data_IF_338268777647
#
_entry.id   IF_338268777647
#
_cell.length_a   1.000
_cell.length_b   1.000
_cell.length_c   1.000
_cell.angle_alpha   90.00
_cell.angle_beta   90.00
_cell.angle_gamma   90.00
#
_symmetry.space_group_name_H-M   'P 1'
#
loop_
_entity.id
_entity.type
_entity.pdbx_description
1 polymer ?
#
# COMPACT_ATOMS: atom_id res chain seq x y z
N UNK A 1 -12.33 6.01 -19.98
CA UNK A 1 -11.76 6.21 -19.02
C UNK A 1 -10.10 5.52 -19.13
N UNK A 2 -8.90 6.22 -20.07
CA UNK A 2 -7.87 5.11 -20.18
C UNK A 2 -7.18 6.04 -19.57
N UNK A 3 -6.55 4.75 -18.24
CA UNK A 3 -5.32 5.00 -17.56
C UNK A 3 -4.02 5.43 -18.26
N UNK A 4 -3.77 6.49 -18.05
CA UNK A 4 -2.86 6.92 -18.75
C UNK A 4 -1.23 5.80 -18.75
N UNK A 5 -0.74 5.28 -18.78
CA UNK A 5 0.76 4.65 -18.82
C UNK A 5 1.38 4.66 -17.59
N UNK A 6 1.59 6.29 -17.79
CA UNK A 6 2.31 7.13 -16.55
C UNK A 6 1.98 6.76 -15.35
N UNK A 7 0.53 6.71 -15.45
CA UNK A 7 -0.35 6.72 -14.05
C UNK A 7 -0.65 4.98 -13.68
N UNK A 8 -0.50 4.29 -14.61
CA UNK A 8 -0.26 2.72 -13.62
C UNK A 8 1.09 2.19 -13.83
N UNK A 9 2.43 2.76 -14.23
CA UNK A 9 3.65 2.54 -14.03
C UNK A 9 3.74 3.07 -12.45
N UNK A 10 3.34 4.55 -12.09
CA UNK A 10 3.22 5.02 -10.85
C UNK A 10 2.49 3.94 -9.61
N UNK A 11 0.84 3.48 -9.90
CA UNK A 11 0.57 2.59 -8.86
C UNK A 11 1.26 1.77 -9.12
N UNK A 12 2.04 0.94 -9.49
CA UNK A 12 2.67 -0.18 -9.28
C UNK A 12 4.06 0.17 -8.60
N UNK A 13 4.91 1.37 -8.73
CA UNK A 13 6.06 1.70 -7.75
C UNK A 13 5.17 1.60 -6.29
N UNK A 14 4.32 2.48 -6.14
CA UNK A 14 3.54 2.59 -5.73
C UNK A 14 3.00 1.63 -4.47
N UNK A 15 2.68 0.48 -5.17
CA UNK A 15 1.87 -0.34 -4.52
C UNK A 15 3.45 -1.36 -4.13
N UNK A 16 4.46 -1.82 -4.45
CA UNK A 16 5.49 -1.91 -4.77
C UNK A 16 6.21 -1.32 -2.91
N UNK A 17 6.56 -0.36 -3.44
CA UNK A 17 6.24 1.12 -1.83
C UNK A 17 6.18 0.28 -0.72
N UNK A 18 4.44 0.46 -1.32
CA UNK A 18 3.85 0.03 0.55
C UNK A 18 4.07 -1.81 0.82
N UNK A 19 4.21 -2.09 -0.17
CA UNK A 19 4.62 -3.87 0.15
C UNK A 19 6.18 -3.69 0.94
N UNK A 20 6.99 -2.98 0.32
CA UNK A 20 8.40 -2.78 1.14
C UNK A 20 8.15 -2.33 2.52
N UNK A 21 7.58 -1.59 2.78
CA UNK A 21 7.33 -0.96 3.87
C UNK A 21 6.68 -1.29 4.55
N UNK A 22 6.02 -2.55 4.42
CA UNK A 22 5.05 -3.39 5.46
C UNK A 22 5.71 -3.63 6.98
N UNK A 23 5.19 -3.16 7.85
CA UNK A 23 5.60 -3.60 8.71
C UNK A 23 5.01 -5.23 9.62
N UNK A 24 4.69 -6.07 8.71
CA UNK A 24 4.73 -7.22 8.89
C UNK A 24 5.58 -8.48 8.03
N UNK A 25 5.67 -9.49 8.58
CA UNK A 25 6.76 -10.32 8.55
C UNK A 25 6.27 -11.48 7.14
N UNK A 26 5.01 -12.04 7.43
CA UNK A 26 4.79 -12.88 7.04
C UNK A 26 3.15 -12.35 6.49
N UNK A 27 2.71 -12.29 5.56
CA UNK A 27 1.08 -12.21 4.61
C UNK A 27 1.11 -13.22 3.72
N UNK A 28 -0.39 -13.20 3.69
CA UNK A 28 -1.03 -13.92 2.92
C UNK A 28 -1.30 -13.07 0.93
N UNK A 29 -1.52 -13.96 0.58
CA UNK A 29 -1.51 -13.25 -1.08
C UNK A 29 -2.81 -12.88 -0.75
N UNK A 30 -3.85 -12.81 -0.44
CA UNK A 30 -4.85 -12.29 -0.17
C UNK A 30 -4.86 -11.28 0.70
N UNK A 31 -4.16 -11.36 1.29
CA UNK A 31 -3.27 -9.77 2.28
C UNK A 31 -2.78 -8.82 1.59
N UNK A 32 -1.89 -9.08 0.55
CA UNK A 32 -1.11 -8.07 0.21
C UNK A 32 -2.27 -8.04 -1.31
N UNK A 33 -3.22 -8.35 -1.90
CA UNK A 33 -4.01 -7.94 -2.84
C UNK A 33 -4.98 -6.61 -2.19
N UNK A 34 -5.54 -6.73 -0.85
CA UNK A 34 -6.60 -5.41 -0.58
C UNK A 34 -5.93 -4.83 0.01
N UNK A 35 -4.10 -4.78 -0.27
CA UNK A 35 -3.43 -3.42 -0.16
C UNK A 35 -3.40 -2.41 -1.50
N UNK A 36 -2.96 -3.62 -1.70
CA UNK A 36 -2.92 -3.36 -3.35
C UNK A 36 -3.84 -2.89 -4.30
N UNK A 37 -4.93 -3.39 -3.54
CA UNK A 37 -6.46 -2.63 -3.89
C UNK A 37 -6.94 -1.35 -3.61
N UNK A 38 -6.29 -0.69 -2.44
CA UNK A 38 -5.54 0.50 -1.99
C UNK A 38 -5.49 1.54 -3.00
N UNK A 39 -4.83 1.03 -3.62
CA UNK A 39 -3.91 1.83 -5.04
C UNK A 39 -4.56 1.78 -6.53
N UNK A 40 -4.86 0.24 -6.51
CA UNK A 40 -5.50 -0.01 -8.05
C UNK A 40 -6.14 -0.80 -7.65
N UNK A 41 -7.33 -0.97 -8.02
CA UNK A 41 -8.83 -1.99 -7.69
C UNK A 41 -8.41 -2.52 -9.65
N UNK A 42 -7.31 -3.06 -10.60
CA UNK A 42 -7.19 -3.15 -11.58
C UNK A 42 -6.62 -4.31 -11.39
N UNK A 43 -7.14 -5.58 -12.01
CA UNK A 43 -6.86 -7.08 -11.31
C UNK A 43 -5.31 -7.33 -12.40
N UNK A 44 -5.22 -6.36 -13.46
CA UNK A 44 -4.09 -6.53 -14.49
C UNK A 44 -2.62 -6.34 -13.77
N UNK A 45 -3.07 -5.04 -12.94
CA UNK A 45 -2.20 -4.19 -12.65
C UNK A 45 -1.70 -5.14 -11.09
N UNK A 46 -2.84 -5.61 -10.47
CA UNK A 46 -2.50 -5.92 -9.18
C UNK A 46 -1.61 -7.38 -9.23
N UNK A 47 -1.89 -8.15 -10.57
CA UNK A 47 -1.10 -9.50 -10.63
C UNK A 47 0.80 -9.02 -11.41
N UNK A 48 0.67 -7.39 -12.17
CA UNK A 48 1.74 -6.94 -12.16
C UNK A 48 2.74 -7.12 -11.07
N UNK A 49 1.99 -6.15 -10.30
CA UNK A 49 2.44 -5.67 -8.72
C UNK A 49 3.70 -6.65 -8.02
N UNK A 50 2.47 -7.88 -7.91
CA UNK A 50 2.41 -9.01 -7.06
C UNK A 50 4.23 -9.83 -7.53
N UNK A 51 4.32 -10.09 -9.33
CA UNK A 51 4.91 -10.55 -9.96
C UNK A 51 6.27 -9.49 -9.79
N UNK A 52 6.29 -8.09 -10.00
CA UNK A 52 7.32 -7.45 -9.54
C UNK A 52 7.84 -7.19 -8.36
N UNK A 53 7.18 -7.32 -7.66
CA UNK A 53 7.86 -7.24 -6.07
C UNK A 53 8.43 -8.66 -5.67
N UNK A 54 8.22 -10.07 -6.12
CA UNK A 54 8.56 -11.17 -5.99
C UNK A 54 10.12 -10.86 -6.76
N UNK A 55 9.71 -10.40 -8.64
CA UNK A 55 11.23 -9.97 -9.23
C UNK A 55 12.11 -9.44 -8.63
N UNK A 56 12.04 -8.23 -7.72
CA UNK A 56 12.62 -7.47 -6.93
C UNK A 56 13.08 -7.85 -5.39
N UNK A 57 12.63 -9.20 -5.19
CA UNK A 57 12.45 -9.89 -3.77
C UNK A 57 12.15 -9.06 -2.81
N UNK A 58 11.14 -8.11 -3.29
CA UNK A 58 10.05 -7.11 -1.69
C UNK A 58 9.85 -8.23 -1.26
N UNK A 59 8.64 -9.54 -1.89
CA UNK A 59 8.16 -10.75 -0.95
C UNK A 59 8.69 -12.12 -1.94
N UNK A 60 8.46 -12.71 -0.88
CA UNK A 60 8.77 -14.04 -0.98
C UNK A 60 7.65 -15.04 -0.76
N UNK A 61 7.44 -15.81 -2.28
CA UNK A 61 6.22 -16.96 -2.36
C UNK A 61 6.92 -17.89 -2.06
N UNK A 62 6.56 -18.48 -0.40
CA UNK A 62 6.68 -20.05 0.18
C UNK A 62 5.17 -20.40 0.56
N UNK A 63 4.52 -21.73 -0.52
CA UNK A 63 3.80 -22.80 0.21
C UNK A 63 2.59 -21.46 0.17
N UNK A 64 1.90 -20.35 -0.21
CA UNK A 64 0.81 -19.48 -0.47
C UNK A 64 0.60 -18.61 0.14
N UNK A 65 1.85 -18.13 0.64
CA UNK A 65 1.64 -16.94 1.66
C UNK A 65 3.49 -16.45 1.02
N UNK A 66 3.17 -15.46 1.08
CA UNK A 66 4.30 -14.21 1.36
C UNK A 66 5.03 -13.68 2.23
N UNK A 67 6.10 -13.64 2.27
CA UNK A 67 7.41 -13.05 3.69
C UNK A 67 7.73 -12.00 2.50
N UNK A 68 7.61 -11.27 3.42
CA UNK A 68 8.20 -9.33 3.13
C UNK A 68 9.55 -9.84 3.51
N UNK A 69 10.64 -9.18 2.76
CA UNK A 69 12.64 -9.46 2.73
C UNK A 69 12.40 -8.28 3.72
N UNK A 70 12.95 -8.32 5.04
CA UNK A 70 13.02 -7.55 6.26
C UNK A 70 13.98 -6.77 5.60
N UNK A 71 14.53 -5.86 4.88
CA UNK A 71 15.75 -5.74 4.57
C UNK A 71 15.61 -4.50 3.78
N UNK A 72 15.60 -3.06 4.40
CA UNK A 72 16.34 -1.39 3.86
C UNK A 72 15.80 -0.61 4.47
N UNK A 73 14.45 -0.51 4.05
CA UNK A 73 13.98 0.86 4.43
C UNK A 73 12.52 0.43 5.38
N UNK A 74 11.92 0.89 6.68
CA UNK A 74 10.77 0.80 6.88
C UNK A 74 9.98 1.99 6.84
N UNK A 75 8.94 2.02 6.34
CA UNK A 75 8.01 3.21 6.26
C UNK A 75 8.47 3.90 7.88
N UNK A 76 8.92 4.86 8.44
CA UNK A 76 8.76 5.18 9.63
C UNK A 76 7.08 5.80 9.52
N UNK A 77 6.16 5.35 10.06
CA UNK A 77 5.02 6.24 10.19
C UNK A 77 4.68 7.76 10.56
N UNK A 78 5.57 7.53 11.44
CA UNK A 78 5.85 9.22 11.84
C UNK A 78 6.69 10.31 10.81
N UNK A 79 7.62 9.61 9.59
CA UNK A 79 8.19 10.47 9.15
C UNK A 79 7.38 10.79 7.62
N UNK A 80 7.10 10.02 7.11
CA UNK A 80 6.22 9.62 5.99
C UNK A 80 4.51 9.70 5.84
N UNK A 81 3.57 10.13 7.19
CA UNK A 81 2.12 9.78 7.19
C UNK A 81 2.34 11.39 7.63
N UNK A 82 1.44 12.18 6.37
CA UNK A 82 1.23 13.65 6.74
C UNK A 82 0.03 13.37 7.20
N UNK A 83 -0.84 13.60 8.47
CA UNK A 83 -1.74 14.06 9.11
C UNK A 83 -2.56 15.31 8.38
N UNK A 84 -4.11 15.91 7.71
CA UNK A 84 -4.33 17.32 7.38
C UNK A 84 -5.89 16.85 7.90
N UNK A 85 -6.24 17.75 8.71
CA UNK A 85 -7.84 18.08 9.53
C UNK A 85 -8.50 18.97 8.25
N UNK A 86 -9.49 18.06 8.19
CA UNK A 86 -11.11 18.09 7.35
C UNK A 86 -11.91 17.09 7.04
N UNK A 87 -12.97 17.31 6.22
CA UNK A 87 -13.76 16.87 5.77
C UNK A 87 -13.43 15.90 4.46
N UNK A 88 -12.95 14.38 5.01
CA UNK A 88 -12.40 13.43 4.20
C UNK A 88 -12.51 12.21 3.70
N UNK A 89 -13.12 11.26 2.79
CA UNK A 89 -13.13 9.80 2.80
C UNK A 89 -12.56 9.03 2.68
N UNK A 90 -12.39 8.14 3.49
CA UNK A 90 -11.78 7.31 3.68
C UNK A 90 -11.38 6.55 2.47
N UNK A 91 -10.25 6.37 1.91
CA UNK A 91 -10.33 5.22 0.39
C UNK A 91 -10.83 3.73 1.08
N UNK A 92 -10.48 3.12 2.18
CA UNK A 92 -10.31 1.98 1.90
C UNK A 92 -11.77 1.93 2.22
N UNK A 93 -12.37 2.69 3.17
CA UNK A 93 -13.72 2.34 4.31
C UNK A 93 -14.79 2.93 3.64
N UNK A 94 -14.53 4.34 2.48
CA UNK A 94 -15.47 4.98 2.80
C UNK A 94 -16.22 5.98 3.67
N UNK A 95 -15.79 5.57 4.94
CA UNK A 95 -16.27 6.41 5.81
C UNK A 95 -16.23 7.91 5.97
N UNK A 96 -16.39 8.97 6.24
CA UNK A 96 -16.47 10.13 6.49
C UNK A 96 -15.02 10.57 7.95
N UNK A 97 -14.15 10.99 7.58
CA UNK A 97 -13.24 11.64 8.28
C UNK A 97 -12.69 13.01 8.76
N UNK A 98 -13.06 13.49 10.17
CA UNK A 98 -12.38 14.57 10.12
C UNK A 98 -10.65 15.26 9.72
N UNK A 99 -10.39 14.05 9.68
CA UNK A 99 -8.69 13.62 10.10
C UNK A 99 -8.55 13.00 8.63
N UNK A 100 -7.72 13.08 8.22
CA UNK A 100 -7.22 12.12 6.55
C UNK A 100 -5.97 12.70 6.60
N UNK A 101 -4.96 11.34 6.81
CA UNK A 101 -4.18 10.75 6.91
C UNK A 101 -3.46 10.17 5.45
N UNK A 102 -2.63 10.91 4.96
CA UNK A 102 -1.89 10.64 3.43
C UNK A 102 -0.40 9.90 3.70
N UNK A 103 0.26 9.30 3.14
CA UNK A 103 1.43 8.77 2.98
C UNK A 103 2.08 8.89 1.96
N UNK A 104 3.04 10.06 2.22
CA UNK A 104 3.84 10.18 1.17
C UNK A 104 5.07 9.29 0.78
N UNK A 105 4.64 8.93 -0.38
CA UNK A 105 6.26 8.32 -0.89
C UNK A 105 6.83 8.36 -2.15
N UNK A 106 8.02 8.49 -2.44
CA UNK A 106 8.90 9.20 -3.76
C UNK A 106 7.75 8.58 -4.85
N UNK A 107 7.32 7.66 -4.54
CA UNK A 107 6.63 7.65 -6.29
C UNK A 107 5.08 8.25 -6.20
N UNK A 108 4.32 8.50 -5.02
CA UNK A 108 3.27 9.30 -4.83
C UNK A 108 2.73 9.32 -3.20
N UNK A 109 1.27 10.30 -3.39
CA UNK A 109 0.43 10.48 -2.36
C UNK A 109 -0.18 9.76 -2.12
N UNK A 110 -0.49 8.75 -0.99
CA UNK A 110 -1.73 7.58 -0.78
C UNK A 110 -2.34 8.10 0.39
N UNK A 111 -4.10 8.85 -0.43
CA UNK A 111 -4.42 8.95 0.90
C UNK A 111 -5.51 9.60 0.16
N UNK A 112 -6.65 9.56 1.06
CA UNK A 112 -6.92 10.08 2.61
C UNK A 112 -7.44 8.87 3.47
N UNK A 113 -6.56 8.31 4.61
CA UNK A 113 -6.81 7.16 5.28
C UNK A 113 -7.41 7.56 6.67
N UNK A 114 -8.69 7.33 7.54
CA UNK A 114 -8.71 7.17 8.88
C UNK A 114 -7.51 6.39 9.83
N UNK A 115 -7.23 7.01 11.11
CA UNK A 115 -6.55 6.82 11.86
C UNK A 115 -6.36 4.92 12.16
N UNK A 116 -7.34 4.30 12.45
CA UNK A 116 -7.42 2.68 12.39
C UNK A 116 -7.32 2.47 11.00
N UNK A 117 -7.87 2.62 9.42
CA UNK A 117 -7.91 2.40 8.90
C UNK A 117 -5.68 2.18 7.72
N UNK A 118 -5.32 3.51 7.84
CA UNK A 118 -3.84 3.46 7.93
C UNK A 118 -2.94 2.41 8.51
N UNK A 119 -3.18 2.22 10.02
CA UNK A 119 -2.46 1.54 10.96
C UNK A 119 -3.06 0.32 10.22
N UNK A 120 -3.98 -0.55 9.67
CA UNK A 120 -4.13 -1.52 9.29
C UNK A 120 -3.61 -1.66 7.77
N UNK A 121 -3.56 -0.78 6.79
CA UNK A 121 -2.78 -0.66 5.94
C UNK A 121 -1.29 -0.98 5.82
N UNK A 122 -0.79 -0.22 6.66
CA UNK A 122 0.43 -0.14 6.84
C UNK A 122 1.62 -1.68 7.57
N UNK A 123 -0.08 -2.13 8.15
CA UNK A 123 0.47 -3.47 8.88
C UNK A 123 0.64 -3.61 10.63
N UNK A 124 0.33 -2.58 10.86
CA UNK A 124 0.54 -2.16 12.53
C UNK A 124 -0.74 -2.78 13.39
N UNK A 125 -1.93 -2.86 13.05
CA UNK A 125 -3.21 -3.73 13.48
C UNK A 125 -3.55 -4.45 12.97
N UNK A 126 -3.78 -5.85 13.20
CA UNK A 126 -4.69 -6.65 12.37
C UNK A 126 -5.59 -7.10 12.82
#
# INVERSE_FOLDING_TARGET
>A
MTADPDDSARKVELALDLLAHLEVDELSVADAVDRIETVTTNPTLTREILDEAEKRGIVDREGGRLRTRRGGTFVRFESQVVRREGEFDCRRCGCGLSTGHFIQFESGELGPFGSSCIRKVTGRES
#
